data_IF_269475216194
#
_entry.id   IF_269475216194
#
_cell.length_a   1.000
_cell.length_b   1.000
_cell.length_c   1.000
_cell.angle_alpha   90.00
_cell.angle_beta   90.00
_cell.angle_gamma   90.00
#
_symmetry.space_group_name_H-M   'P 1'
#
loop_
_entity.id
_entity.type
_entity.pdbx_description
1 polymer ?
#
# COMPACT_ATOMS: atom_id res chain seq x y z
N UNK A 1 39.14 -34.27 6.84
CA UNK A 1 38.64 -33.02 8.16
C UNK A 1 39.50 -31.42 8.00
N UNK A 2 40.83 -31.21 7.40
CA UNK A 2 41.39 -30.03 7.56
C UNK A 2 41.29 -29.01 6.41
N UNK A 3 40.68 -29.07 5.43
CA UNK A 3 39.54 -27.67 4.41
C UNK A 3 38.57 -27.46 4.81
N UNK A 4 37.77 -27.69 6.22
CA UNK A 4 37.13 -26.71 6.77
C UNK A 4 36.96 -26.03 7.88
N UNK A 5 38.34 -26.45 8.93
CA UNK A 5 38.93 -25.56 9.71
C UNK A 5 39.69 -24.37 9.15
N UNK A 6 40.33 -24.03 7.88
CA UNK A 6 40.90 -22.97 7.29
C UNK A 6 39.75 -22.18 6.82
N UNK A 7 38.72 -22.54 6.59
CA UNK A 7 37.12 -21.58 6.54
C UNK A 7 36.91 -20.73 7.69
N UNK A 8 36.65 -21.29 8.40
CA UNK A 8 35.78 -20.67 9.70
C UNK A 8 37.46 -19.68 10.54
N UNK A 9 38.63 -20.05 9.89
CA UNK A 9 39.52 -19.21 10.65
C UNK A 9 39.49 -17.58 9.42
N UNK A 10 39.29 -18.02 8.53
CA UNK A 10 39.16 -16.48 7.76
C UNK A 10 38.21 -15.77 7.87
N UNK A 11 37.22 -15.82 8.64
CA UNK A 11 35.60 -14.86 9.27
C UNK A 11 36.16 -14.57 10.42
N UNK A 12 36.92 -14.48 11.23
CA UNK A 12 37.49 -14.48 12.37
C UNK A 12 38.29 -13.53 12.74
N UNK A 13 38.80 -12.56 11.20
CA UNK A 13 39.33 -11.22 11.58
C UNK A 13 38.80 -10.20 10.65
N UNK A 14 37.44 -9.82 10.69
CA UNK A 14 36.64 -9.18 10.15
C UNK A 14 36.15 -8.20 11.67
N UNK A 15 36.58 -7.51 12.02
CA UNK A 15 35.71 -6.43 13.04
C UNK A 15 34.50 -6.11 12.58
N UNK A 16 33.60 -6.76 13.03
CA UNK A 16 32.42 -6.66 12.94
C UNK A 16 31.36 -7.22 14.29
N UNK A 17 32.04 -7.38 15.27
CA UNK A 17 31.23 -7.36 16.78
C UNK A 17 30.98 -6.74 17.38
N UNK A 18 32.08 -5.23 17.26
CA UNK A 18 31.90 -4.41 18.11
C UNK A 18 30.73 -3.31 17.88
N UNK A 19 30.43 -3.34 16.44
CA UNK A 19 29.18 -2.59 16.46
C UNK A 19 27.61 -2.76 16.37
N UNK A 20 27.14 -3.76 16.91
CA UNK A 20 26.12 -4.67 17.61
C UNK A 20 25.71 -4.63 18.82
N UNK A 21 26.79 -3.90 19.72
CA UNK A 21 26.46 -4.07 21.42
C UNK A 21 25.50 -2.91 21.74
N UNK A 22 25.06 -1.51 20.85
CA UNK A 22 24.37 -0.55 21.24
C UNK A 22 23.92 0.00 19.99
N UNK A 23 23.00 -0.03 20.10
CA UNK A 23 21.42 0.53 19.43
C UNK A 23 19.74 -0.48 20.45
N UNK A 24 20.25 -0.98 21.38
CA UNK A 24 18.65 -1.38 22.45
C UNK A 24 18.25 -0.02 23.00
N UNK A 25 17.90 0.89 21.87
CA UNK A 25 17.33 2.03 22.29
C UNK A 25 16.51 3.07 20.69
N UNK A 26 15.99 2.20 20.01
CA UNK A 26 15.53 2.78 18.41
C UNK A 26 14.43 2.36 18.41
N UNK A 27 12.95 2.73 19.25
CA UNK A 27 11.50 2.25 18.88
C UNK A 27 11.93 2.46 17.21
N UNK A 28 11.00 1.10 16.54
CA UNK A 28 10.78 1.06 15.21
C UNK A 28 10.15 2.77 14.17
N UNK A 29 10.17 3.36 13.59
CA UNK A 29 9.75 4.32 12.94
C UNK A 29 8.27 4.04 13.33
N UNK A 30 7.37 4.86 13.87
CA UNK A 30 6.03 5.01 13.82
C UNK A 30 5.14 4.61 12.42
N UNK A 31 5.00 3.74 12.31
CA UNK A 31 4.55 3.11 11.09
C UNK A 31 3.30 4.27 10.84
N UNK A 32 2.53 4.97 11.83
CA UNK A 32 1.90 5.82 11.66
C UNK A 32 1.95 7.19 11.23
N UNK A 33 3.66 7.85 11.52
CA UNK A 33 4.04 8.51 11.01
C UNK A 33 4.72 8.59 10.00
N UNK A 34 4.90 7.30 9.32
CA UNK A 34 5.44 6.97 8.22
C UNK A 34 4.34 6.82 6.67
N UNK A 35 3.41 6.00 7.41
CA UNK A 35 2.00 6.17 6.41
C UNK A 35 1.34 7.78 6.23
N UNK A 36 1.74 8.91 7.40
CA UNK A 36 1.22 9.58 7.33
C UNK A 36 2.04 10.76 5.90
N UNK A 37 3.70 10.20 6.13
CA UNK A 37 4.44 10.88 5.05
C UNK A 37 3.58 10.24 3.78
N UNK A 38 4.12 9.18 3.71
CA UNK A 38 3.55 8.54 2.13
C UNK A 38 2.40 9.53 1.52
N UNK A 39 0.81 9.55 2.40
CA UNK A 39 -0.28 9.97 1.86
C UNK A 39 0.12 11.09 1.89
N UNK A 40 0.11 12.26 2.89
CA UNK A 40 0.60 13.29 2.14
C UNK A 40 1.69 13.59 0.88
N UNK A 41 2.74 12.88 0.64
CA UNK A 41 3.08 12.84 -0.40
C UNK A 41 1.77 11.73 -1.72
N UNK A 42 1.69 11.21 -1.82
CA UNK A 42 0.35 10.57 -2.86
C UNK A 42 -0.59 12.10 -3.33
N UNK A 43 -1.06 12.24 -1.80
CA UNK A 43 -1.85 14.08 -1.93
C UNK A 43 -1.05 15.00 -3.00
N UNK A 44 0.14 15.16 -2.42
CA UNK A 44 0.93 16.25 -3.10
C UNK A 44 2.07 15.57 -4.19
N UNK A 45 2.31 14.72 -4.45
CA UNK A 45 2.89 14.38 -6.05
C UNK A 45 2.20 13.83 -7.26
N UNK A 46 2.20 14.96 -7.93
CA UNK A 46 1.95 15.49 -8.97
C UNK A 46 4.24 15.32 -9.61
N UNK A 47 4.97 15.78 -8.68
CA UNK A 47 6.45 15.21 -8.99
C UNK A 47 7.47 14.48 -8.32
N UNK A 48 7.48 13.72 -8.35
CA UNK A 48 8.46 12.46 -7.93
C UNK A 48 10.06 11.78 -7.43
N UNK A 49 10.12 13.45 -7.40
CA UNK A 49 11.59 13.55 -6.92
C UNK A 49 12.25 13.37 -5.82
N UNK A 50 11.01 14.14 -4.78
CA UNK A 50 11.47 14.22 -3.60
C UNK A 50 11.56 13.66 -2.32
N UNK A 51 11.06 12.33 -2.69
CA UNK A 51 10.96 11.35 -1.43
C UNK A 51 11.48 10.14 -1.47
N UNK A 52 13.15 9.49 -1.35
CA UNK A 52 13.94 8.33 -1.28
C UNK A 52 12.66 7.20 -1.02
N UNK A 53 12.55 6.28 -1.91
CA UNK A 53 11.61 5.80 -2.71
C UNK A 53 12.30 4.23 -1.77
N UNK A 54 13.76 4.44 -1.26
CA UNK A 54 14.43 3.47 -0.69
C UNK A 54 13.97 3.00 0.76
N UNK A 55 13.34 4.25 1.57
CA UNK A 55 13.07 3.74 3.09
C UNK A 55 11.74 3.45 3.07
N UNK A 56 11.10 3.05 1.93
CA UNK A 56 9.50 3.04 1.62
C UNK A 56 9.64 1.38 1.74
N UNK A 57 8.35 0.78 2.78
CA UNK A 57 8.10 -0.87 2.65
C UNK A 57 7.88 -0.78 1.35
N UNK A 58 7.98 -2.41 1.07
CA UNK A 58 7.90 -2.77 -0.29
C UNK A 58 6.24 -2.73 -0.71
N UNK A 59 5.53 -2.93 0.06
CA UNK A 59 4.10 -2.45 -0.66
C UNK A 59 3.57 -0.95 -0.96
N UNK A 60 4.17 -0.19 0.02
CA UNK A 60 4.26 1.23 -0.50
C UNK A 60 4.70 1.84 -1.69
N UNK A 61 6.05 1.32 -2.28
CA UNK A 61 7.02 1.65 -3.85
C UNK A 61 5.83 0.58 -4.26
N UNK A 62 5.24 -0.26 -4.11
CA UNK A 62 4.56 -1.08 -5.28
C UNK A 62 2.47 0.01 -5.12
N UNK A 63 2.06 0.64 -4.02
CA UNK A 63 1.12 1.65 -4.21
C UNK A 63 1.71 2.42 -4.90
N UNK A 64 2.96 3.47 -5.17
CA UNK A 64 2.64 4.73 -5.54
C UNK A 64 3.30 4.21 -6.75
N UNK A 65 3.97 3.16 -7.24
CA UNK A 65 4.22 2.72 -8.23
C UNK A 65 2.47 2.99 -9.68
N UNK A 66 2.01 1.81 -8.95
CA UNK A 66 0.05 1.54 -8.81
C UNK A 66 -0.14 3.44 -9.54
N UNK A 67 -0.05 4.16 -8.12
CA UNK A 67 -1.12 5.45 -8.54
C UNK A 67 -0.29 6.44 -9.78
N UNK A 68 1.13 6.01 -10.04
CA UNK A 68 2.06 7.01 -10.82
C UNK A 68 1.27 6.66 -12.49
N UNK A 69 0.94 5.19 -12.54
CA UNK A 69 0.80 4.66 -13.43
C UNK A 69 -0.80 4.57 -13.72
N UNK A 70 -1.54 5.03 -12.85
CA UNK A 70 -3.09 5.61 -12.81
C UNK A 70 -2.63 6.49 -13.58
N UNK A 71 -2.48 7.21 -13.21
CA UNK A 71 -2.82 9.02 -13.44
C UNK A 71 -2.19 9.19 -14.81
N UNK A 72 -1.14 8.49 -15.15
CA UNK A 72 -0.93 8.54 -16.28
C UNK A 72 -1.95 7.51 -17.65
N UNK A 73 -2.21 6.34 -17.05
CA UNK A 73 -3.14 5.97 -17.45
C UNK A 73 -4.37 7.01 -17.98
N UNK A 74 -5.09 7.55 -17.20
CA UNK A 74 -6.35 9.03 -16.79
C UNK A 74 -5.65 9.87 -18.07
N UNK A 75 -4.59 10.52 -17.86
CA UNK A 75 -3.69 11.41 -19.00
C UNK A 75 -4.10 10.94 -20.18
N UNK A 76 -3.75 9.99 -20.31
CA UNK A 76 -3.74 8.71 -22.43
C UNK A 76 -5.08 8.40 -22.48
N UNK A 77 -6.23 8.73 -21.69
CA UNK A 77 -7.85 8.25 -21.67
C UNK A 77 -7.60 6.84 -22.14
N UNK A 78 -6.65 6.57 -21.10
CA UNK A 78 -7.19 4.56 -21.06
C UNK A 78 -7.96 4.52 -19.58
N UNK A 79 -9.00 5.26 -19.19
CA UNK A 79 -9.91 5.12 -18.48
C UNK A 79 -10.50 3.94 -17.56
N UNK A 80 -10.36 2.84 -18.13
CA UNK A 80 -10.68 1.19 -17.46
C UNK A 80 -9.41 1.25 -16.89
N UNK A 81 -7.75 1.37 -17.40
CA UNK A 81 -6.77 0.76 -16.42
C UNK A 81 -6.38 1.67 -15.49
N UNK A 82 -7.34 2.98 -15.41
CA UNK A 82 -7.36 3.73 -14.74
C UNK A 82 -7.89 3.70 -13.51
N UNK A 83 -9.11 3.15 -13.29
CA UNK A 83 -10.34 2.33 -12.77
C UNK A 83 -9.00 1.09 -12.01
N UNK A 84 -9.11 -0.24 -12.69
CA UNK A 84 -8.40 -1.00 -12.37
C UNK A 84 -7.41 -1.02 -11.06
N UNK A 85 -6.19 -0.08 -11.90
CA UNK A 85 -4.89 0.37 -11.36
C UNK A 85 -5.24 1.04 -9.63
N UNK A 86 -5.95 2.22 -9.76
CA UNK A 86 -6.43 2.40 -8.19
C UNK A 86 -7.45 1.57 -7.75
N UNK A 87 -8.24 0.73 -8.04
CA UNK A 87 -8.66 -0.65 -7.29
C UNK A 87 -8.09 -1.57 -6.69
N UNK A 88 -6.81 -2.20 -7.47
CA UNK A 88 -5.97 -2.91 -6.92
C UNK A 88 -4.55 -1.81 -5.89
N UNK A 89 -4.76 -0.76 -6.10
CA UNK A 89 -3.83 -0.12 -5.35
C UNK A 89 -4.43 -0.15 -4.05
N UNK A 90 -5.93 0.46 -3.48
CA UNK A 90 -6.59 0.04 -2.77
C UNK A 90 -6.39 -1.32 -2.15
N UNK A 91 -6.99 -2.67 -2.65
CA UNK A 91 -6.46 -3.92 -2.23
C UNK A 91 -5.35 -4.15 -1.37
N UNK A 92 -4.22 -3.93 -2.29
CA UNK A 92 -2.77 -3.86 -1.77
C UNK A 92 -2.83 -3.05 -0.19
N UNK A 93 -3.22 -1.29 -0.16
CA UNK A 93 -3.41 -0.86 0.98
C UNK A 93 -4.10 -1.50 1.73
N UNK A 94 -5.53 -1.70 1.93
CA UNK A 94 -6.05 -2.47 2.79
C UNK A 94 -5.43 -3.54 3.25
N UNK A 95 -5.06 -4.42 2.52
CA UNK A 95 -4.59 -5.98 3.00
C UNK A 95 -3.51 -5.94 3.66
N UNK A 96 -2.71 -4.68 3.67
CA UNK A 96 -1.47 -4.33 4.44
C UNK A 96 -1.79 -3.78 5.81
N UNK A 97 -2.61 -2.71 5.64
CA UNK A 97 -3.63 -2.29 6.50
C UNK A 97 -3.98 -3.05 7.87
N UNK A 98 -4.87 -3.88 7.14
CA UNK A 98 -5.41 -4.87 7.73
C UNK A 98 -4.01 -5.77 8.91
N UNK A 99 -2.89 -6.33 8.11
CA UNK A 99 -1.82 -7.29 9.26
C UNK A 99 -1.10 -6.22 10.12
N UNK A 100 -1.11 -5.29 9.83
CA UNK A 100 -0.84 -3.59 10.95
C UNK A 100 -2.08 -3.64 11.89
N UNK A 101 -2.99 -3.57 11.71
CA UNK A 101 -4.39 -3.85 12.75
C UNK A 101 -4.04 -4.84 13.88
N UNK A 102 -4.06 -5.72 13.25
CA UNK A 102 -4.38 -7.24 14.40
C UNK A 102 -2.94 -8.00 13.99
N UNK A 103 -1.62 -6.88 14.08
CA UNK A 103 -0.63 -7.83 13.96
C UNK A 103 -0.68 -9.22 13.44
N UNK A 104 -1.15 -9.41 12.14
CA UNK A 104 -1.04 -11.05 12.02
C UNK A 104 -1.11 -10.81 9.69
N UNK A 105 -0.73 -11.96 9.44
CA UNK A 105 -0.57 -11.71 8.17
C UNK A 105 -2.30 -12.86 7.21
N UNK A 106 -2.30 -12.00 6.25
CA UNK A 106 -3.22 -12.55 5.66
C UNK A 106 -2.98 -13.76 4.70
N UNK A 107 -3.44 -14.71 4.44
CA UNK A 107 -2.41 -15.93 4.10
C UNK A 107 -3.31 -15.54 2.69
N UNK A 108 -2.38 -16.13 1.88
CA UNK A 108 -3.23 -15.65 0.14
C UNK A 108 -4.19 -16.55 -0.28
N UNK A 109 -4.44 -17.94 0.71
CA UNK A 109 -5.76 -18.49 0.60
C UNK A 109 -6.94 -17.85 1.19
N UNK A 110 -6.94 -16.91 1.93
CA UNK A 110 -7.89 -15.86 2.81
C UNK A 110 -8.86 -16.24 1.87
N UNK A 111 -10.20 -16.82 2.14
CA UNK A 111 -11.62 -16.59 1.53
C UNK A 111 -11.91 -14.98 2.17
N UNK A 112 -11.22 -13.96 2.95
CA UNK A 112 -11.36 -12.85 2.95
C UNK A 112 -11.02 -12.04 1.82
N UNK A 113 -12.43 -11.22 1.39
CA UNK A 113 -12.47 -10.40 0.21
C UNK A 113 -12.14 -8.75 0.62
N UNK A 114 -12.16 -7.90 -0.24
CA UNK A 114 -11.76 -6.49 0.32
C UNK A 114 -12.73 -5.99 1.16
N UNK A 115 -13.77 -6.55 0.90
CA UNK A 115 -15.06 -6.09 1.42
C UNK A 115 -15.12 -6.06 3.09
N UNK A 116 -15.03 -7.52 3.59
CA UNK A 116 -14.64 -8.25 4.66
C UNK A 116 -13.37 -7.42 5.24
N UNK A 117 -12.41 -7.54 4.71
CA UNK A 117 -11.08 -6.59 5.05
C UNK A 117 -11.15 -5.70 5.72
N UNK A 118 -12.05 -4.52 4.60
CA UNK A 118 -12.89 -2.80 5.60
C UNK A 118 -13.43 -3.35 6.22
N UNK A 119 -14.41 -4.02 5.49
CA UNK A 119 -15.49 -4.31 7.73
C UNK A 119 -14.90 -4.47 8.72
N UNK A 120 -13.68 -5.09 8.98
CA UNK A 120 -12.64 -5.65 9.69
C UNK A 120 -11.94 -4.52 10.87
N UNK A 121 -11.24 -3.93 9.56
CA UNK A 121 -10.38 -2.52 10.27
C UNK A 121 -11.46 -1.58 10.47
N UNK A 122 -12.39 -1.09 10.08
CA UNK A 122 -13.47 -0.27 10.40
C UNK A 122 -13.55 -0.59 11.86
N UNK A 123 -14.16 -1.50 12.20
CA UNK A 123 -14.71 -2.19 13.19
C UNK A 123 -13.57 -2.42 14.29
N UNK A 124 -12.58 -2.35 14.24
CA UNK A 124 -11.30 -2.21 14.92
C UNK A 124 -10.93 -0.67 15.53
N UNK A 125 -10.94 -0.11 14.44
CA UNK A 125 -11.14 1.42 14.65
C UNK A 125 -12.37 2.15 15.34
N UNK A 126 -13.55 1.33 15.05
CA UNK A 126 -14.51 1.85 16.04
C UNK A 126 -15.13 3.03 15.08
N UNK A 127 -14.49 3.05 13.28
CA UNK A 127 -14.83 4.09 12.61
C UNK A 127 -16.26 3.64 11.39
N UNK A 128 -17.18 4.14 11.07
CA UNK A 128 -18.34 4.06 10.04
C UNK A 128 -18.07 4.87 8.97
N UNK A 129 -17.11 4.67 7.90
CA UNK A 129 -16.57 6.08 6.87
C UNK A 129 -17.37 5.58 5.65
N UNK A 130 -18.34 4.72 5.73
CA UNK A 130 -19.59 4.26 4.43
C UNK A 130 -18.75 4.34 3.62
N UNK A 131 -17.15 4.03 3.32
CA UNK A 131 -16.62 3.57 2.01
C UNK A 131 -16.71 2.09 1.75
N UNK A 132 -17.56 1.22 2.34
CA UNK A 132 -17.93 -0.15 1.97
C UNK A 132 -18.52 0.08 0.68
N UNK A 133 -19.58 0.78 1.01
CA UNK A 133 -20.70 0.55 -0.19
C UNK A 133 -20.34 1.27 -1.62
N UNK A 134 -19.43 2.10 -1.46
CA UNK A 134 -18.68 2.66 -2.41
C UNK A 134 -17.96 1.66 -3.40
N UNK A 135 -16.97 1.33 -2.20
CA UNK A 135 -15.70 0.18 -2.89
C UNK A 135 -16.10 -1.12 -3.38
N UNK A 136 -17.33 -1.64 -3.27
CA UNK A 136 -18.82 -2.69 -3.39
C UNK A 136 -18.89 -2.28 -5.26
N UNK A 137 -19.33 -1.02 -5.16
CA UNK A 137 -19.81 -0.38 -6.84
C UNK A 137 -18.25 -0.28 -7.17
N UNK A 138 -17.53 0.13 -7.43
CA UNK A 138 -16.03 0.18 -8.24
C UNK A 138 -15.65 -1.36 -8.31
N UNK A 139 -15.47 -2.32 -7.22
CA UNK A 139 -15.28 -3.59 -7.16
C UNK A 139 -16.15 -4.22 -8.62
N UNK A 140 -17.50 -4.21 -8.84
CA UNK A 140 -18.45 -4.51 -9.82
C UNK A 140 -17.87 -3.85 -11.20
N UNK A 141 -17.75 -2.21 -11.69
CA UNK A 141 -17.19 -2.34 -12.41
C UNK A 141 -15.34 -2.42 -13.12
N UNK A 142 -15.20 -2.89 -11.96
CA UNK A 142 -13.20 -3.24 -12.37
C UNK A 142 -13.99 -4.16 -12.79
N UNK A 143 -14.58 -5.58 -11.86
CA UNK A 143 -14.88 -7.01 -12.92
C UNK A 143 -15.90 -6.96 -14.33
N UNK A 144 -16.25 -5.82 -14.82
CA UNK A 144 -16.64 -5.67 -16.01
C UNK A 144 -16.13 -5.12 -16.90
N UNK A 145 -14.67 -4.23 -16.31
CA UNK A 145 -13.33 -3.92 -17.12
C UNK A 145 -12.63 -4.94 -17.15
N UNK A 146 -12.08 -6.57 -16.21
CA UNK A 146 -11.32 -7.26 -16.19
C UNK A 146 -11.98 -8.57 -17.51
N UNK A 147 -13.03 -8.67 -16.93
CA UNK A 147 -13.35 -9.84 -17.53
C UNK A 147 -14.75 -9.71 -18.51
N UNK A 148 -14.75 -8.66 -18.75
CA UNK A 148 -16.18 -8.45 -19.93
C UNK A 148 -15.60 -6.69 -20.56
N UNK A 149 -13.96 -6.07 -20.26
CA UNK A 149 -13.52 -5.52 -21.26
C UNK A 149 -14.25 -4.38 -21.31
N UNK A 150 -15.17 -3.77 -20.33
CA UNK A 150 -15.94 -2.64 -20.30
C UNK A 150 -15.18 -1.36 -20.67
N UNK A 151 -15.49 -0.37 -21.71
CA UNK A 151 -14.61 0.82 -21.71
C UNK A 151 -15.41 2.19 -20.64
N UNK A 152 -14.64 2.88 -20.40
CA UNK A 152 -15.02 3.70 -19.58
C UNK A 152 -15.22 4.94 -19.70
N UNK A 153 -15.86 5.76 -20.11
CA UNK A 153 -15.85 7.23 -20.42
C UNK A 153 -15.14 8.30 -19.38
N UNK A 154 -14.57 8.96 -19.91
CA UNK A 154 -13.78 10.22 -18.91
C UNK A 154 -14.81 10.62 -18.22
N UNK A 155 -16.05 11.04 -17.96
CA UNK A 155 -17.10 11.33 -16.73
C UNK A 155 -17.18 9.78 -15.80
N UNK A 156 -16.89 8.88 -16.11
CA UNK A 156 -16.80 7.91 -14.93
C UNK A 156 -15.40 7.61 -14.54
N UNK A 157 -14.59 7.85 -15.34
CA UNK A 157 -13.12 7.68 -14.72
C UNK A 157 -13.18 9.16 -13.60
N UNK A 158 -13.90 10.20 -13.95
CA UNK A 158 -13.41 11.40 -12.86
C UNK A 158 -14.48 11.08 -12.10
N UNK A 159 -15.84 10.46 -12.26
CA UNK A 159 -16.65 9.66 -10.55
C UNK A 159 -15.22 8.81 -10.01
N UNK A 160 -14.53 7.79 -10.64
CA UNK A 160 -13.81 7.11 -10.35
C UNK A 160 -12.41 7.96 -9.26
N UNK A 161 -12.07 8.88 -9.67
CA UNK A 161 -10.91 9.66 -9.48
C UNK A 161 -11.50 10.14 -7.75
N UNK A 162 -12.13 10.88 -8.02
CA UNK A 162 -12.99 11.89 -6.71
C UNK A 162 -13.33 10.62 -5.67
N UNK A 163 -13.20 9.42 -6.01
CA UNK A 163 -14.09 8.49 -4.65
C UNK A 163 -12.78 7.75 -4.36
N UNK A 164 -11.45 7.58 -5.15
CA UNK A 164 -10.52 6.90 -4.57
C UNK A 164 -9.22 8.01 -4.19
N UNK A 165 -9.52 9.40 -4.51
CA UNK A 165 -9.25 10.42 -3.52
C UNK A 165 -9.73 11.12 -2.24
N UNK A 166 -10.56 10.80 -2.22
CA UNK A 166 -11.02 10.96 -0.70
C UNK A 166 -10.95 9.41 -0.10
N UNK A 167 -10.67 8.16 -0.46
CA UNK A 167 -10.44 7.33 -0.02
C UNK A 167 -9.12 7.61 0.32
N UNK A 168 -8.44 7.83 -0.12
CA UNK A 168 -7.07 8.23 0.06
C UNK A 168 -6.58 9.29 1.43
N UNK A 169 -7.50 10.33 1.56
CA UNK A 169 -7.39 11.18 2.27
C UNK A 169 -8.28 10.92 3.56
N UNK A 170 -8.80 9.57 3.65
CA UNK A 170 -9.55 8.73 4.80
C UNK A 170 -8.51 8.11 5.67
N UNK A 171 -7.47 7.07 4.48
CA UNK A 171 -6.06 6.85 5.07
C UNK A 171 -5.50 7.85 5.39
N UNK A 172 -5.36 8.80 5.21
CA UNK A 172 -4.41 10.01 6.37
C UNK A 172 -5.15 10.21 7.46
N UNK A 173 -6.09 9.80 7.50
CA UNK A 173 -6.66 10.71 8.81
C UNK A 173 -6.35 9.52 9.75
N UNK A 174 -6.82 7.97 9.53
CA UNK A 174 -6.44 6.88 10.20
C UNK A 174 -5.17 6.70 10.72
N UNK A 175 -4.31 7.60 9.55
CA UNK A 175 -2.65 7.20 10.49
C UNK A 175 -2.40 8.26 10.96
N UNK A 176 -2.80 9.41 11.46
CA UNK A 176 -2.65 10.31 11.96
C UNK A 176 -3.26 10.25 13.46
N UNK A 177 -3.87 9.63 13.24
CA UNK A 177 -4.47 9.17 14.70
C UNK A 177 -4.15 8.23 15.66
#
# INVERSE_FOLDING_TARGET
>A
MERIAKFFKALDQTKLSEQFADKRSKKPPDLFEFIRRTVDTIGKVIDATTVGLKDLPPFMVKIFEINRDAERAFKEGRFSDFVELKYRGTEIFYRNFYEHVFDKELENNSKMNLSDIVREVEGALGVNSGVLKKLNRWRLVRNEIVHDHLKLSRQEALKAKRFFEKLYRLFEKYVKN
#
